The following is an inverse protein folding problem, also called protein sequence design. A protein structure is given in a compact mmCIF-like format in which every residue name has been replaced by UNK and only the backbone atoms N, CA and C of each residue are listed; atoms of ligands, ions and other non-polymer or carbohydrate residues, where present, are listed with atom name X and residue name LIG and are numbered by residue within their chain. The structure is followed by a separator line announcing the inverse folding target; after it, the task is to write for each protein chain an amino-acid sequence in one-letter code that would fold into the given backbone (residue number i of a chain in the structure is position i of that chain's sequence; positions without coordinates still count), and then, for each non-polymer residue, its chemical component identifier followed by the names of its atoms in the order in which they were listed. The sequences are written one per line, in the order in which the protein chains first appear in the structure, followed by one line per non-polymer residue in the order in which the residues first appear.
data_IF_718717855445
#
_entry.id   IF_718717855445
#
_cell.length_a   1.000
_cell.length_b   1.000
_cell.length_c   1.000
_cell.angle_alpha   90.00
_cell.angle_beta   90.00
_cell.angle_gamma   90.00
#
_symmetry.space_group_name_H-M   'P 1'
#
loop_
_entity.id
_entity.type
_entity.pdbx_description
1 polymer ?
#
# COMPACT_ATOMS: atom_id res chain seq x y z
N UNK A 1 -17.37 2.48 12.27
CA UNK A 1 -17.12 2.18 10.75
C UNK A 1 -16.64 3.71 9.95
N UNK A 2 -17.03 5.19 10.98
CA UNK A 2 -16.89 6.18 10.28
C UNK A 2 -16.08 6.58 10.19
N UNK A 3 -15.08 6.39 10.67
CA UNK A 3 -13.14 6.82 10.38
C UNK A 3 -12.66 5.81 9.34
N UNK A 4 -12.89 5.27 8.75
CA UNK A 4 -12.24 4.13 7.53
C UNK A 4 -11.79 5.00 6.38
N UNK A 5 -12.57 5.63 5.86
CA UNK A 5 -11.99 6.64 5.08
C UNK A 5 -10.64 7.21 5.64
N UNK A 6 -10.56 7.92 7.02
CA UNK A 6 -9.51 8.67 7.52
C UNK A 6 -8.29 7.66 7.71
N UNK A 7 -8.52 6.39 8.05
CA UNK A 7 -7.17 4.92 8.74
C UNK A 7 -6.91 5.11 7.15
N UNK A 8 -7.88 4.85 5.93
CA UNK A 8 -7.28 4.67 4.51
C UNK A 8 -6.26 5.61 4.23
N UNK A 9 -6.66 6.92 4.36
CA UNK A 9 -6.32 7.92 4.34
C UNK A 9 -4.99 8.04 4.57
N UNK A 10 -4.61 7.95 6.18
CA UNK A 10 -3.35 8.17 7.02
C UNK A 10 -2.65 6.35 6.80
N UNK A 11 -2.79 5.58 6.06
CA UNK A 11 -2.66 4.53 5.98
C UNK A 11 -1.76 4.80 4.63
N UNK A 12 -2.54 5.46 3.67
CA UNK A 12 -2.22 5.42 2.48
C UNK A 12 -0.61 6.85 2.02
N UNK A 13 -0.84 7.82 3.03
CA UNK A 13 -0.06 8.56 3.50
C UNK A 13 1.23 8.09 4.06
N UNK A 14 1.41 7.56 5.03
CA UNK A 14 2.32 7.31 5.79
C UNK A 14 2.99 5.90 4.75
N UNK A 15 2.12 5.39 4.12
CA UNK A 15 3.42 3.72 3.49
C UNK A 15 3.35 4.69 2.12
N UNK A 16 3.41 5.44 1.67
CA UNK A 16 3.47 6.33 0.50
C UNK A 16 5.03 6.39 0.53
N UNK A 17 5.14 7.35 1.95
CA UNK A 17 6.50 8.03 2.13
C UNK A 17 8.02 7.09 2.56
N UNK A 18 7.06 6.08 3.28
CA UNK A 18 8.06 4.70 3.10
C UNK A 18 8.43 4.16 1.79
N UNK A 19 7.38 3.59 0.87
CA UNK A 19 7.71 3.92 -0.39
C UNK A 19 8.78 4.53 -1.70
N UNK A 20 8.40 5.61 -1.38
CA UNK A 20 9.46 6.85 -2.01
C UNK A 20 10.60 6.65 -1.14
N UNK A 21 10.92 6.58 0.09
CA UNK A 21 12.27 6.51 0.70
C UNK A 21 12.84 4.92 -0.08
N UNK A 22 12.13 4.33 0.38
CA UNK A 22 12.70 2.71 -0.75
C UNK A 22 12.83 2.90 -1.90
N UNK A 23 12.32 3.77 -2.62
CA UNK A 23 12.52 4.01 -3.87
C UNK A 23 13.63 5.41 -4.51
N UNK A 24 13.86 6.19 -3.71
CA UNK A 24 15.51 6.84 -3.50
C UNK A 24 16.16 5.81 -3.19
N UNK A 25 16.53 5.31 -2.18
CA UNK A 25 17.17 4.31 -1.80
C UNK A 25 17.68 3.38 -2.82
N UNK A 26 17.08 2.40 -3.46
CA UNK A 26 17.45 1.63 -4.38
C UNK A 26 18.05 2.18 -5.74
N UNK A 27 18.01 3.26 -6.07
CA UNK A 27 18.41 3.62 -7.39
C UNK A 27 19.57 4.63 -7.00
N UNK A 28 20.82 4.58 -7.67
CA UNK A 28 21.82 5.92 -7.41
C UNK A 28 21.64 7.07 -8.02
N UNK A 29 21.30 6.98 -9.32
CA UNK A 29 20.40 8.42 -10.29
C UNK A 29 18.95 8.58 -10.21
N UNK A 30 19.08 9.76 -10.32
CA UNK A 30 17.12 10.34 -9.30
C UNK A 30 16.85 10.22 -10.80
N UNK A 31 17.50 10.56 -11.78
CA UNK A 31 16.32 10.87 -13.48
C UNK A 31 15.42 9.32 -13.70
N UNK A 32 16.06 8.25 -13.73
CA UNK A 32 15.67 7.48 -13.65
C UNK A 32 14.34 6.77 -12.90
N UNK A 33 15.00 7.19 -11.36
CA UNK A 33 13.89 7.08 -10.05
C UNK A 33 12.78 7.61 -10.36
N UNK A 34 12.75 8.99 -10.90
CA UNK A 34 11.48 9.83 -10.81
C UNK A 34 10.19 8.95 -12.07
N UNK A 35 10.61 8.83 -12.82
CA UNK A 35 10.32 7.84 -14.08
C UNK A 35 9.41 7.05 -13.61
N UNK A 36 10.01 5.59 -12.80
CA UNK A 36 9.88 4.75 -11.69
C UNK A 36 8.52 4.37 -10.96
N UNK A 37 9.06 5.78 -10.23
CA UNK A 37 8.13 5.85 -9.10
C UNK A 37 6.38 5.98 -8.84
N UNK A 38 5.62 6.32 -10.29
CA UNK A 38 4.51 6.02 -9.84
C UNK A 38 4.38 4.96 -10.21
N UNK A 39 4.88 4.05 -11.00
CA UNK A 39 4.39 2.73 -11.40
C UNK A 39 4.90 1.67 -10.02
N UNK A 40 5.87 1.85 -9.36
CA UNK A 40 6.43 1.37 -7.69
C UNK A 40 5.50 1.42 -6.81
N UNK A 41 4.63 3.01 -6.59
CA UNK A 41 3.48 3.31 -5.90
C UNK A 41 2.13 2.77 -6.08
N UNK A 42 2.20 2.40 -7.68
CA UNK A 42 0.69 1.78 -8.06
C UNK A 42 0.91 0.29 -7.76
N UNK A 43 1.92 -0.38 -7.99
CA UNK A 43 2.32 -1.60 -7.32
C UNK A 43 2.47 -2.12 -5.55
N UNK A 44 2.68 -1.09 -5.12
CA UNK A 44 2.34 -0.73 -3.68
C UNK A 44 1.22 -0.93 -3.43
N UNK A 45 0.42 -0.22 -3.53
CA UNK A 45 -0.99 0.58 -3.19
C UNK A 45 -1.58 -0.86 -4.04
N UNK A 46 -1.32 -1.28 -5.10
CA UNK A 46 -2.32 -3.18 -5.55
C UNK A 46 -1.88 -4.10 -4.72
N UNK A 47 -0.92 -4.16 -4.01
CA UNK A 47 -0.13 -5.34 -3.16
C UNK A 47 -0.86 -5.24 -1.48
N UNK A 48 -0.88 -3.89 -1.22
CA UNK A 48 -1.44 -3.54 0.01
C UNK A 48 -3.25 -3.84 -0.29
N UNK A 49 -3.84 -3.57 -1.94
CA UNK A 49 -5.09 -3.64 -1.70
C UNK A 49 -5.73 -5.31 -1.55
N UNK A 50 -4.71 -6.20 -2.28
CA UNK A 50 -4.55 -7.85 -2.29
C UNK A 50 -4.89 -8.47 -1.02
N UNK A 51 -3.54 -7.58 -0.20
CA UNK A 51 -3.46 -8.26 1.31
C UNK A 51 -4.30 -8.01 2.04
N UNK A 52 -5.19 -6.70 2.04
CA UNK A 52 -6.84 -6.07 2.55
C UNK A 52 -7.19 -6.93 2.45
N UNK A 53 -7.37 -7.03 1.00
CA UNK A 53 -9.11 -8.07 0.08
C UNK A 53 -8.72 -9.36 0.74
N UNK A 54 -7.29 -10.36 1.03
CA UNK A 54 -7.37 -11.50 1.84
C UNK A 54 -7.36 -11.71 3.16
N UNK A 55 -6.89 -10.44 3.86
CA UNK A 55 -7.45 -10.40 5.69
C UNK A 55 -9.15 -10.51 5.36
N UNK A 56 -9.79 -9.73 4.66
CA UNK A 56 -11.43 -9.57 4.74
C UNK A 56 -12.05 -10.70 4.23
N UNK A 57 -11.33 -11.55 3.35
CA UNK A 57 -11.77 -12.96 2.84
C UNK A 57 -11.69 -13.82 4.33
N UNK A 58 -10.48 -14.14 4.81
CA UNK A 58 -10.21 -14.53 6.00
C UNK A 58 -11.21 -14.16 7.08
N UNK A 59 -11.23 -12.73 7.56
CA UNK A 59 -12.20 -12.72 8.31
C UNK A 59 -13.56 -12.95 8.47
N UNK A 60 -14.42 -12.48 7.17
CA UNK A 60 -15.56 -13.51 6.65
C UNK A 60 -15.62 -15.56 6.64
N UNK A 61 -14.45 -15.64 6.69
CA UNK A 61 -14.37 -17.42 6.82
C UNK A 61 -14.26 -17.74 8.27
N UNK A 62 -13.64 -17.36 9.20
CA UNK A 62 -13.69 -17.14 10.38
C UNK A 62 -14.98 -16.63 11.04
N UNK A 63 -15.41 -15.68 10.62
CA UNK A 63 -16.65 -15.80 10.92
C UNK A 63 -17.84 -16.50 10.28
N UNK A 64 -17.85 -17.17 9.56
CA UNK A 64 -18.84 -18.13 8.91
C UNK A 64 -18.53 -19.38 9.78
N UNK A 65 -17.52 -19.49 10.48
CA UNK A 65 -17.35 -20.84 11.15
C UNK A 65 -17.85 -20.91 12.85
N UNK A 66 -18.21 -19.76 13.36
CA UNK A 66 -18.57 -19.37 14.69
C UNK A 66 -20.24 -19.52 14.31
#
# INVERSE_FOLDING_TARGET
MKDLPVHLALFALVSSAIALLGAFYTQVEDAPALRSLPRRLLAFFLGCGILGLVLLVMEHTFASVD
#
